data_IF_473544525721
#
_entry.id   IF_473544525721
#
_cell.length_a   1.000
_cell.length_b   1.000
_cell.length_c   1.000
_cell.angle_alpha   90.00
_cell.angle_beta   90.00
_cell.angle_gamma   90.00
#
_symmetry.space_group_name_H-M   'P 1'
#
loop_
_entity.id
_entity.type
_entity.pdbx_description
1 polymer ?
#
# COMPACT_ATOMS: atom_id res chain seq x y z
N UNK A 1 13.68 -12.21 -4.02
CA UNK A 1 12.32 -11.94 -3.62
C UNK A 1 12.00 -13.10 -3.94
N UNK A 2 10.61 -13.57 -2.98
CA UNK A 2 9.66 -14.79 -3.66
C UNK A 2 8.40 -14.60 -4.64
N UNK A 3 8.39 -15.62 -5.75
CA UNK A 3 7.44 -15.31 -6.38
C UNK A 3 6.35 -16.74 -6.97
N UNK A 4 5.74 -16.63 -6.68
CA UNK A 4 4.34 -17.82 -6.92
C UNK A 4 4.52 -18.39 -8.41
N UNK A 5 3.60 -19.68 -8.82
CA UNK A 5 4.37 -20.05 -10.23
C UNK A 5 3.90 -19.47 -11.50
N UNK A 6 3.38 -17.92 -11.19
CA UNK A 6 2.90 -17.30 -11.94
C UNK A 6 4.51 -16.34 -12.20
N UNK A 7 4.83 -16.38 -11.77
CA UNK A 7 5.94 -15.20 -11.42
C UNK A 7 5.57 -13.76 -10.79
N UNK A 8 4.44 -14.20 -9.99
CA UNK A 8 3.50 -12.55 -9.39
C UNK A 8 4.30 -12.82 -7.62
N UNK A 9 4.67 -11.72 -7.69
CA UNK A 9 4.98 -11.23 -5.89
C UNK A 9 4.81 -9.76 -5.66
N UNK A 10 5.68 -9.84 -4.40
CA UNK A 10 5.47 -8.47 -3.97
C UNK A 10 6.20 -7.35 -4.59
N UNK A 11 5.77 -6.16 -4.64
CA UNK A 11 6.76 -5.34 -5.11
C UNK A 11 7.09 -4.41 -4.33
N UNK A 12 8.53 -3.96 -4.24
CA UNK A 12 9.20 -3.58 -3.23
C UNK A 12 9.91 -2.02 -3.76
N UNK A 13 10.09 -1.24 -2.96
CA UNK A 13 10.14 0.29 -2.97
C UNK A 13 10.86 0.93 -1.95
N UNK A 14 11.36 1.87 -2.20
CA UNK A 14 11.93 2.53 -0.67
C UNK A 14 12.76 3.56 -0.94
N UNK A 15 11.85 4.46 0.14
CA UNK A 15 11.88 6.15 0.25
C UNK A 15 13.34 6.09 0.78
N UNK A 16 14.51 7.21 0.58
CA UNK A 16 15.65 7.67 0.96
C UNK A 16 15.85 8.17 1.83
N UNK A 17 14.89 9.26 2.58
CA UNK A 17 14.47 9.85 3.90
C UNK A 17 13.99 9.66 5.34
N UNK A 18 13.43 8.44 5.01
CA UNK A 18 12.03 8.05 6.19
C UNK A 18 11.04 8.91 6.40
N UNK A 19 10.74 8.95 4.97
CA UNK A 19 9.43 9.47 4.03
C UNK A 19 8.13 7.99 4.02
N UNK A 20 8.71 7.41 4.42
CA UNK A 20 7.63 5.89 4.56
C UNK A 20 6.38 5.95 4.27
N UNK A 21 5.69 7.04 4.87
CA UNK A 21 4.62 7.72 5.27
C UNK A 21 3.86 7.68 3.69
N UNK A 22 4.25 8.78 3.50
CA UNK A 22 3.76 9.61 2.34
C UNK A 22 4.54 9.20 1.54
N UNK A 23 5.53 8.47 0.50
CA UNK A 23 6.08 7.55 -0.53
C UNK A 23 4.82 6.18 -0.03
N UNK A 24 4.75 5.32 0.94
CA UNK A 24 3.91 4.88 0.50
C UNK A 24 2.38 5.02 0.23
N UNK A 25 1.77 6.12 0.75
CA UNK A 25 0.18 6.34 0.56
C UNK A 25 0.49 7.48 -0.53
N UNK A 26 1.57 8.13 -0.69
CA UNK A 26 1.18 8.34 -2.51
C UNK A 26 1.02 7.21 -3.18
N UNK A 27 1.46 5.91 -3.38
CA UNK A 27 1.56 5.06 -4.26
C UNK A 27 0.33 4.04 -3.96
N UNK A 28 -0.03 4.09 -2.75
CA UNK A 28 -1.44 4.02 -2.72
C UNK A 28 -2.86 4.62 -3.34
N UNK A 29 -2.94 5.93 -2.87
CA UNK A 29 -3.39 6.30 -4.16
C UNK A 29 -3.53 6.69 -5.30
N UNK A 30 -2.08 6.52 -6.19
CA UNK A 30 -1.66 5.92 -7.31
C UNK A 30 -2.50 5.25 -7.70
N UNK A 31 -2.00 4.11 -7.20
CA UNK A 31 -3.08 2.40 -7.48
C UNK A 31 -4.50 2.80 -7.45
N UNK A 32 -5.19 3.36 -6.40
CA UNK A 32 -6.69 3.46 -6.54
C UNK A 32 -7.12 4.37 -7.57
N UNK A 33 -6.33 5.06 -7.93
CA UNK A 33 -6.58 6.73 -9.11
C UNK A 33 -6.77 5.61 -10.24
N UNK A 34 -5.90 4.69 -10.64
CA UNK A 34 -5.56 3.83 -11.53
C UNK A 34 -6.46 2.52 -12.18
N UNK A 35 -6.91 2.23 -10.59
CA UNK A 35 -8.48 1.25 -10.38
C UNK A 35 -9.58 2.11 -10.45
N UNK A 36 -9.74 2.89 -10.32
CA UNK A 36 -11.22 3.91 -10.38
C UNK A 36 -10.97 4.47 -11.90
N UNK A 37 -9.86 4.62 -12.66
CA UNK A 37 -9.87 4.74 -14.41
C UNK A 37 -10.21 3.38 -14.79
N UNK A 38 -9.81 2.89 -14.41
CA UNK A 38 -10.25 0.76 -15.13
C UNK A 38 -12.01 0.76 -14.80
N UNK A 39 -12.40 1.37 -13.85
CA UNK A 39 -14.16 1.32 -13.00
C UNK A 39 -14.67 2.20 -13.86
N UNK A 40 -14.28 3.71 -14.63
CA UNK A 40 -14.93 4.42 -14.97
C UNK A 40 -14.91 3.82 -16.51
N UNK A 41 -14.25 3.29 -17.17
CA UNK A 41 -13.44 2.80 -18.70
C UNK A 41 -14.75 1.54 -18.73
N UNK A 42 -14.92 1.12 -17.57
CA UNK A 42 -15.76 -0.05 -18.17
C UNK A 42 -17.77 0.44 -17.64
N UNK A 43 -17.65 1.26 -17.24
CA UNK A 43 -19.14 1.51 -16.52
C UNK A 43 -19.30 2.62 -18.27
N UNK A 44 -18.58 3.63 -18.48
CA UNK A 44 -18.49 4.18 -20.44
C UNK A 44 -19.08 2.97 -21.18
N UNK A 45 -18.37 1.92 -21.00
CA UNK A 45 -18.73 0.98 -21.65
C UNK A 45 -18.96 -0.46 -22.13
N UNK A 46 -19.92 -0.16 -21.07
CA UNK A 46 -21.19 -1.05 -20.17
C UNK A 46 -21.98 -1.90 -21.38
N UNK A 47 -22.60 -0.69 -22.07
CA UNK A 47 -23.50 -1.19 -23.73
C UNK A 47 -22.80 -1.81 -25.02
N UNK A 48 -21.38 -1.34 -24.49
CA UNK A 48 -20.75 -1.79 -26.03
C UNK A 48 -20.28 -3.09 -26.00
N UNK A 49 -20.44 -3.57 -25.09
CA UNK A 49 -19.94 -5.14 -24.66
C UNK A 49 -21.06 -6.10 -25.00
N UNK A 50 -20.74 -7.72 -24.95
CA UNK A 50 -22.18 -8.59 -24.81
C UNK A 50 -22.07 -9.17 -23.17
N UNK A 51 -23.58 -9.85 -22.90
CA UNK A 51 -23.72 -9.82 -21.79
C UNK A 51 -23.11 -10.50 -20.70
N UNK A 52 -22.20 -11.38 -21.11
CA UNK A 52 -21.28 -11.90 -20.66
C UNK A 52 -20.22 -11.10 -19.98
N UNK A 53 -19.37 -10.20 -20.75
CA UNK A 53 -18.17 -9.34 -20.47
C UNK A 53 -19.11 -8.36 -19.35
N UNK A 54 -20.10 -7.57 -19.73
CA UNK A 54 -21.16 -6.70 -18.99
C UNK A 54 -21.56 -7.10 -17.71
N UNK A 55 -21.79 -8.77 -17.70
CA UNK A 55 -21.33 -9.40 -16.46
C UNK A 55 -20.04 -9.19 -15.55
N UNK A 56 -18.90 -9.52 -16.09
CA UNK A 56 -18.21 -9.54 -15.50
C UNK A 56 -17.56 -8.35 -15.21
N UNK A 57 -17.62 -7.41 -15.73
CA UNK A 57 -17.31 -5.90 -15.32
C UNK A 57 -18.55 -5.45 -14.40
N UNK A 58 -19.35 -5.74 -14.18
CA UNK A 58 -20.43 -5.72 -12.80
C UNK A 58 -19.92 -6.47 -11.45
N UNK A 59 -19.30 -7.55 -12.08
CA UNK A 59 -18.88 -8.48 -10.69
C UNK A 59 -17.62 -7.95 -10.69
N UNK A 60 -16.80 -7.56 -10.82
CA UNK A 60 -15.62 -6.87 -10.50
C UNK A 60 -15.65 -5.26 -10.15
N UNK A 61 -16.23 -4.59 -10.43
CA UNK A 61 -16.78 -3.26 -9.56
C UNK A 61 -17.65 -3.50 -8.38
N UNK A 62 -18.39 -4.29 -8.20
CA UNK A 62 -19.01 -4.80 -7.11
C UNK A 62 -17.79 -5.23 -5.68
N UNK A 63 -16.90 -6.47 -6.28
CA UNK A 63 -16.14 -6.69 -5.68
C UNK A 63 -14.60 -6.10 -5.94
N UNK A 64 -14.46 -4.82 -6.20
CA UNK A 64 -13.01 -4.69 -6.47
C UNK A 64 -12.19 -4.73 -5.33
N UNK A 65 -13.05 -4.62 -3.91
CA UNK A 65 -12.02 -4.25 -2.76
C UNK A 65 -11.71 -5.87 -1.80
N UNK A 66 -11.89 -6.86 -3.13
CA UNK A 66 -11.89 -8.38 -2.65
C UNK A 66 -10.74 -9.23 -3.65
N UNK A 67 -9.57 -9.60 -2.91
CA UNK A 67 -8.28 -9.85 -3.70
C UNK A 67 -8.79 -11.27 -4.26
N UNK A 68 -9.28 -12.31 -3.69
CA UNK A 68 -9.43 -13.65 -4.29
C UNK A 68 -10.41 -13.09 -5.63
N UNK A 69 -12.13 -12.45 -5.37
CA UNK A 69 -12.59 -12.22 -6.55
C UNK A 69 -11.98 -11.76 -7.35
N UNK A 70 -10.89 -10.39 -7.34
CA UNK A 70 -10.77 -9.74 -8.16
C UNK A 70 -9.76 -10.56 -9.08
N UNK A 71 -9.20 -11.31 -8.63
CA UNK A 71 -8.03 -12.46 -9.16
C UNK A 71 -8.72 -13.53 -9.80
N UNK A 72 -9.77 -14.39 -9.82
CA UNK A 72 -10.86 -14.72 -10.34
C UNK A 72 -11.41 -14.16 -11.58
N UNK A 73 -11.96 -12.83 -12.09
CA UNK A 73 -12.60 -12.27 -12.63
C UNK A 73 -11.10 -11.93 -13.62
N UNK A 74 -10.12 -11.48 -13.46
CA UNK A 74 -8.87 -10.41 -13.89
C UNK A 74 -8.42 -11.99 -14.88
N UNK A 75 -8.24 -13.41 -14.45
CA UNK A 75 -7.91 -14.69 -15.41
C UNK A 75 -9.06 -14.72 -16.16
N UNK A 76 -10.14 -14.56 -15.89
CA UNK A 76 -11.09 -14.51 -17.19
C UNK A 76 -10.79 -13.51 -18.08
N UNK A 77 -11.00 -11.95 -17.21
CA UNK A 77 -11.27 -11.13 -18.60
C UNK A 77 -9.99 -10.47 -19.21
N UNK A 78 -8.88 -10.80 -18.50
CA UNK A 78 -7.81 -10.55 -19.94
C UNK A 78 -7.77 -11.08 -20.89
N UNK A 79 -7.89 -12.33 -20.82
CA UNK A 79 -7.65 -12.94 -22.29
C UNK A 79 -9.03 -12.10 -23.52
N UNK A 80 -10.09 -11.79 -22.69
CA UNK A 80 -11.16 -11.89 -23.36
C UNK A 80 -11.35 -10.06 -23.41
N UNK A 81 -10.21 -9.33 -23.35
CA UNK A 81 -10.54 -8.00 -23.05
C UNK A 81 -9.48 -7.80 -24.57
N UNK A 82 -7.78 -9.01 -24.61
CA UNK A 82 -7.56 -8.90 -25.90
C UNK A 82 -7.78 -9.12 -26.94
N UNK A 83 -9.04 -10.05 -26.91
CA UNK A 83 -10.06 -10.65 -28.28
C UNK A 83 -10.66 -9.37 -29.06
N UNK A 84 -11.33 -8.40 -28.10
CA UNK A 84 -12.47 -7.72 -28.14
C UNK A 84 -11.63 -6.58 -29.30
N UNK A 85 -10.31 -6.30 -29.46
CA UNK A 85 -9.39 -5.24 -30.04
C UNK A 85 -10.22 -3.83 -30.23
N UNK A 86 -10.83 -3.33 -29.60
CA UNK A 86 -11.23 -1.66 -28.86
C UNK A 86 -10.16 -1.13 -27.86
N UNK A 87 -10.33 -0.28 -28.07
CA UNK A 87 -9.81 1.51 -27.76
C UNK A 87 -10.05 1.29 -25.99
N UNK A 88 -11.32 0.76 -25.72
CA UNK A 88 -11.13 0.69 -24.28
C UNK A 88 -10.87 -0.57 -23.68
N UNK A 89 -11.12 -1.75 -24.67
CA UNK A 89 -10.50 -3.00 -23.97
C UNK A 89 -8.97 -2.87 -23.79
N UNK A 90 -8.26 -2.43 -24.95
CA UNK A 90 -7.16 -1.83 -25.06
C UNK A 90 -6.79 -1.37 -23.50
N UNK A 91 -7.20 -0.29 -23.32
CA UNK A 91 -6.84 0.64 -21.93
C UNK A 91 -6.94 -0.38 -20.80
N UNK A 92 -8.01 -1.14 -20.59
CA UNK A 92 -8.17 -1.93 -19.58
C UNK A 92 -7.28 -3.13 -19.36
N UNK A 93 -7.04 -3.40 -20.47
CA UNK A 93 -5.83 -4.21 -20.40
C UNK A 93 -4.51 -4.39 -20.46
N UNK A 94 -3.99 -2.75 -20.89
CA UNK A 94 -2.53 -1.94 -20.16
C UNK A 94 -2.45 -1.98 -18.84
N UNK A 95 -3.61 -1.77 -18.31
CA UNK A 95 -3.91 -1.22 -16.78
C UNK A 95 -4.24 -3.08 -16.09
N UNK A 96 -4.07 -3.94 -16.79
CA UNK A 96 -4.33 -5.46 -16.37
C UNK A 96 -3.56 -5.66 -14.71
N UNK A 97 -2.77 -5.32 -14.65
CA UNK A 97 -2.06 -5.50 -13.04
C UNK A 97 -2.40 -4.83 -12.12
N UNK A 98 -3.38 -3.90 -12.21
CA UNK A 98 -4.30 -3.47 -10.88
C UNK A 98 -5.90 -3.71 -10.88
N UNK A 99 -6.25 -4.85 -11.90
CA UNK A 99 -7.53 -5.64 -11.76
C UNK A 99 -7.66 -6.28 -10.50
N UNK A 100 -6.12 -6.84 -9.63
CA UNK A 100 -6.60 -7.56 -8.65
C UNK A 100 -6.38 -6.42 -7.67
N UNK A 101 -7.33 -6.79 -6.64
CA UNK A 101 -6.53 -5.86 -5.24
C UNK A 101 -5.63 -6.62 -4.56
N UNK A 102 -4.61 -5.95 -4.55
CA UNK A 102 -3.24 -6.14 -3.48
C UNK A 102 -3.49 -5.31 -2.38
N UNK A 103 -2.77 -6.02 -1.11
CA UNK A 103 -2.71 -5.44 0.27
C UNK A 103 -1.18 -4.06 -0.33
N UNK A 104 -1.53 -3.88 0.33
CA UNK A 104 -0.60 -2.47 0.48
C UNK A 104 0.39 -2.07 1.61
N UNK A 105 1.51 -2.10 1.58
CA UNK A 105 2.26 -2.23 3.26
C UNK A 105 2.87 -0.81 3.21
N UNK A 106 2.78 -0.31 4.41
CA UNK A 106 4.38 1.14 4.52
C UNK A 106 5.21 0.42 5.93
N UNK A 107 6.00 0.26 5.95
CA UNK A 107 7.10 -0.77 6.33
C UNK A 107 8.35 0.30 6.98
N UNK A 108 8.45 0.79 8.30
CA UNK A 108 9.70 1.52 9.15
C UNK A 108 10.26 1.43 9.95
N UNK A 109 11.47 2.12 10.54
CA UNK A 109 11.93 1.19 11.86
C UNK A 109 11.22 2.67 12.89
N UNK A 110 11.89 2.93 14.25
CA UNK A 110 11.44 3.79 15.21
C UNK A 110 11.84 4.91 15.07
N UNK A 111 12.91 5.05 14.44
CA UNK A 111 13.30 6.91 14.42
C UNK A 111 12.17 7.36 13.36
N UNK A 112 11.95 6.53 12.14
CA UNK A 112 10.77 7.38 11.29
C UNK A 112 9.45 7.00 11.78
N UNK A 113 8.98 6.21 12.73
CA UNK A 113 7.66 6.47 13.32
C UNK A 113 7.43 7.06 14.50
N UNK A 114 8.42 7.15 15.14
CA UNK A 114 8.05 7.84 16.37
C UNK A 114 8.70 9.26 16.22
N UNK A 115 9.77 9.50 15.33
CA UNK A 115 10.67 10.89 15.59
C UNK A 115 10.43 11.93 13.88
N UNK A 116 11.18 11.56 13.15
CA UNK A 116 11.49 12.48 12.16
C UNK A 116 10.34 12.22 10.90
N UNK A 117 9.25 11.06 11.01
CA UNK A 117 8.54 10.57 9.99
C UNK A 117 6.99 10.57 10.92
N UNK A 118 6.37 11.04 11.71
CA UNK A 118 5.75 10.90 12.55
C UNK A 118 4.41 11.74 11.81
N UNK A 119 4.67 12.94 11.53
CA UNK A 119 4.12 13.84 10.62
C UNK A 119 2.95 13.40 10.24
N UNK A 120 3.80 12.42 8.62
CA UNK A 120 3.42 12.05 7.65
C UNK A 120 2.76 10.52 8.14
N UNK A 121 2.91 9.44 8.83
CA UNK A 121 2.17 8.73 9.55
C UNK A 121 1.17 9.09 10.17
N UNK A 122 0.80 9.95 11.32
CA UNK A 122 0.09 11.07 11.35
C UNK A 122 -1.17 11.01 10.56
N UNK A 123 -1.07 11.49 9.18
CA UNK A 123 -1.80 11.96 8.12
C UNK A 123 -1.99 10.32 7.80
N UNK A 124 -1.62 9.43 7.63
CA UNK A 124 -1.69 8.12 6.70
C UNK A 124 -2.80 7.64 7.92
N UNK A 125 -2.48 7.46 9.08
CA UNK A 125 -3.54 7.15 10.21
C UNK A 125 -5.09 8.06 10.27
N UNK A 126 -4.79 8.94 10.01
CA UNK A 126 -5.68 10.08 9.55
C UNK A 126 -6.77 9.48 8.56
N UNK A 127 -6.16 9.34 7.67
CA UNK A 127 -6.76 9.30 5.96
C UNK A 127 -8.11 8.04 6.20
N UNK A 128 -7.48 7.84 6.78
CA UNK A 128 -8.47 5.86 6.99
C UNK A 128 -8.77 5.10 5.61
N UNK A 129 -7.91 5.19 4.66
CA UNK A 129 -7.41 4.66 4.31
C UNK A 129 -6.68 3.21 4.05
N UNK A 130 -6.80 2.67 3.14
CA UNK A 130 -6.87 0.55 2.71
C UNK A 130 -5.65 0.29 2.74
N UNK A 131 -4.35 1.09 4.40
CA UNK A 131 -2.86 0.65 4.01
C UNK A 131 -2.89 0.22 5.09
N UNK A 132 -1.77 -0.90 5.16
CA UNK A 132 -0.74 -1.35 6.84
C UNK A 132 0.29 -1.16 6.88
N UNK A 133 0.15 -0.41 7.93
CA UNK A 133 1.62 -0.42 8.19
C UNK A 133 2.32 -1.00 9.15
N UNK A 134 3.84 -1.35 9.07
CA UNK A 134 4.61 -2.35 10.15
C UNK A 134 5.31 -1.20 10.92
N UNK A 135 5.38 -1.24 11.89
CA UNK A 135 6.28 -0.62 12.80
C UNK A 135 7.67 -1.59 13.58
N UNK A 136 8.91 -1.83 12.92
CA UNK A 136 9.97 -2.43 13.38
C UNK A 136 10.74 -1.43 14.40
N UNK A 137 10.23 -1.50 15.82
CA UNK A 137 10.59 -0.97 17.08
C UNK A 137 12.08 -1.66 17.35
N UNK A 138 13.23 -1.28 17.06
CA UNK A 138 14.88 -1.63 17.70
C UNK A 138 15.13 -0.36 18.94
N UNK A 139 14.00 0.60 19.07
CA UNK A 139 14.34 1.48 20.23
C UNK A 139 15.57 2.16 20.23
N UNK A 140 16.04 2.54 18.82
CA UNK A 140 16.89 3.32 18.99
C UNK A 140 17.51 3.80 17.37
N UNK A 141 17.50 4.82 16.78
CA UNK A 141 17.87 5.21 15.39
C UNK A 141 19.02 3.86 14.95
N UNK A 142 18.64 2.90 14.66
CA UNK A 142 19.48 1.35 14.28
C UNK A 142 20.65 1.51 12.71
N UNK A 143 19.99 2.38 11.91
CA UNK A 143 20.59 2.83 10.48
C UNK A 143 21.54 3.92 10.45
N UNK A 144 21.14 5.07 11.77
CA UNK A 144 22.47 6.02 11.43
C UNK A 144 23.54 5.73 12.81
N UNK A 145 23.54 4.89 13.56
CA UNK A 145 24.21 4.74 14.33
C UNK A 145 23.98 4.37 15.88
N UNK A 146 22.62 3.84 16.66
CA UNK A 146 22.19 3.84 17.84
C UNK A 146 21.58 5.18 18.32
N UNK A 147 21.41 6.00 18.36
CA UNK A 147 20.75 7.21 19.17
C UNK A 147 19.80 7.12 18.97
N UNK A 148 19.60 7.94 20.51
CA UNK A 148 18.52 7.94 21.51
C UNK A 148 16.83 8.07 20.66
N UNK A 149 15.94 7.37 20.16
CA UNK A 149 14.53 7.80 19.84
C UNK A 149 13.56 7.99 21.13
N UNK A 150 12.43 8.19 20.47
CA UNK A 150 10.93 8.63 21.15
C UNK A 150 10.35 7.16 21.59
N UNK A 151 11.01 6.15 20.84
CA UNK A 151 10.60 4.63 21.24
C UNK A 151 11.84 4.40 22.38
N UNK A 152 13.22 4.87 22.27
CA UNK A 152 14.37 4.61 23.71
C UNK A 152 13.12 4.63 24.81
N UNK A 153 13.40 3.32 25.60
CA UNK A 153 12.75 3.09 27.23
C UNK A 153 13.41 4.20 28.31
N UNK A 154 12.78 4.62 29.33
CA UNK A 154 13.45 5.36 30.15
C UNK A 154 14.85 4.82 31.15
N UNK A 155 15.44 5.47 31.01
CA UNK A 155 16.99 5.11 31.45
C UNK A 155 17.82 4.09 30.35
N UNK A 156 17.66 4.03 29.78
CA UNK A 156 18.09 3.28 28.55
C UNK A 156 19.77 4.08 28.45
N UNK A 157 20.31 3.60 27.92
CA UNK A 157 21.71 4.40 27.64
C UNK A 157 21.67 3.92 25.94
N UNK A 158 22.16 5.60 25.28
CA UNK A 158 21.98 5.41 23.92
C UNK A 158 22.81 6.11 23.41
N UNK A 159 23.33 6.56 22.12
CA UNK A 159 23.90 7.76 21.82
C UNK A 159 23.16 8.58 21.90
N UNK A 160 24.03 10.24 22.51
CA UNK A 160 23.32 11.78 22.84
C UNK A 160 22.42 10.79 24.35
N UNK A 161 22.27 10.22 24.80
CA UNK A 161 21.49 9.18 26.43
C UNK A 161 23.12 8.60 26.61
N UNK A 162 24.09 9.02 27.19
CA UNK A 162 24.92 7.99 27.63
C UNK A 162 24.57 7.89 29.40
N UNK A 163 23.76 8.82 29.85
CA UNK A 163 23.38 8.82 31.52
C UNK A 163 21.93 8.30 31.48
N UNK A 164 21.99 7.96 30.21
CA UNK A 164 19.90 7.25 30.27
C UNK A 164 19.03 8.19 29.93
N UNK A 165 18.10 7.79 29.11
CA UNK A 165 17.01 8.42 28.83
C UNK A 165 16.10 9.13 29.62
N UNK A 166 16.04 10.01 29.64
CA UNK A 166 15.77 11.00 30.89
C UNK A 166 13.81 10.87 30.84
N UNK A 167 13.29 10.68 29.43
CA UNK A 167 12.36 10.91 29.54
C UNK A 167 11.49 9.62 28.45
N UNK A 168 10.09 9.51 29.20
CA UNK A 168 9.24 8.39 28.88
C UNK A 168 9.17 7.66 27.29
N UNK A 169 9.63 6.69 27.25
CA UNK A 169 8.58 5.73 25.73
C UNK A 169 7.54 6.51 25.07
N UNK A 170 7.18 7.19 23.94
CA UNK A 170 6.37 7.27 23.70
C UNK A 170 5.34 6.08 22.97
N UNK A 171 3.89 6.21 23.38
CA UNK A 171 3.36 5.58 23.42
C UNK A 171 2.27 5.46 22.18
N UNK A 172 3.17 4.89 20.89
CA UNK A 172 2.78 4.70 19.50
C UNK A 172 1.78 4.22 19.28
N UNK A 173 1.16 3.08 20.16
CA UNK A 173 0.28 2.29 20.00
C UNK A 173 -0.88 2.88 20.77
N UNK A 174 -0.90 3.38 21.16
CA UNK A 174 -2.38 4.47 21.36
C UNK A 174 -2.47 5.56 21.38
N UNK A 175 -1.65 6.06 20.65
CA UNK A 175 -1.79 7.31 19.71
C UNK A 175 -2.81 6.57 18.05
N UNK A 176 -2.18 4.86 17.47
CA UNK A 176 -3.20 4.74 16.47
C UNK A 176 -4.36 4.28 17.02
N UNK A 177 -4.71 3.92 18.24
CA UNK A 177 -6.32 3.63 18.55
C UNK A 177 -7.15 4.63 18.67
#
# INVERSE_FOLDING_TARGET
>A
YTTDANGEGPSWASSLFEDNAEYGFGMHIGVEALRSRIQHTMEENMDKVDEDIATLFKDWIANRQFSVRTREIRDILVPTLEALNTDFAKEIWDLKQYLIKNSQWIMGGDGWAYDIGYGGLDHVLASNEDVNILVVDTEVYSNTGGQASKSTPTGAVAKFAASGKPVKKKDLAAIAM
#
